data_IF_762266991402
#
_entry.id   IF_762266991402
#
_cell.length_a   1.000
_cell.length_b   1.000
_cell.length_c   1.000
_cell.angle_alpha   90.00
_cell.angle_beta   90.00
_cell.angle_gamma   90.00
#
_symmetry.space_group_name_H-M   'P 1'
#
loop_
_entity.id
_entity.type
_entity.pdbx_description
1 polymer ?
#
# COMPACT_ATOMS: atom_id res chain seq x y z
N UNK A 1 15.87 5.00 12.83
CA UNK A 1 16.59 4.31 11.25
C UNK A 1 15.28 4.14 10.67
N UNK A 2 15.38 4.95 9.31
CA UNK A 2 13.88 5.15 8.56
C UNK A 2 13.87 3.78 7.60
N UNK A 3 12.94 2.85 8.46
CA UNK A 3 12.87 1.41 7.18
C UNK A 3 11.57 1.54 6.87
N UNK A 4 11.01 2.54 5.87
CA UNK A 4 10.19 2.61 5.39
C UNK A 4 10.31 2.63 3.92
N UNK A 5 9.45 2.45 2.78
CA UNK A 5 9.25 2.17 1.17
C UNK A 5 7.97 3.52 0.99
N UNK A 6 8.04 4.41 0.12
CA UNK A 6 7.50 5.03 -0.39
C UNK A 6 7.32 4.39 -1.50
N UNK A 7 5.91 4.91 -1.84
CA UNK A 7 5.50 4.73 -3.34
C UNK A 7 4.93 6.09 -3.99
N UNK A 8 5.06 6.24 -4.98
CA UNK A 8 4.17 7.22 -5.75
C UNK A 8 2.72 6.76 -6.99
N UNK A 9 1.55 7.21 -6.95
CA UNK A 9 1.03 7.43 -7.59
C UNK A 9 0.76 7.85 -8.77
N UNK A 10 1.33 7.40 -10.01
CA UNK A 10 1.53 7.68 -11.34
C UNK A 10 0.06 8.05 -11.97
N UNK A 11 0.00 8.96 -12.60
CA UNK A 11 -0.91 9.33 -13.45
C UNK A 11 -1.97 7.80 -14.53
N UNK A 12 -0.80 6.45 -14.84
CA UNK A 12 -1.29 5.44 -15.59
C UNK A 12 -1.57 4.73 -14.05
N UNK A 13 -1.66 5.03 -12.74
CA UNK A 13 -1.62 3.66 -12.11
C UNK A 13 -3.11 3.33 -12.40
N UNK A 14 -3.44 1.98 -11.38
CA UNK A 14 -4.91 1.63 -11.84
C UNK A 14 -6.02 1.83 -10.29
N UNK A 15 -5.14 2.68 -9.50
CA UNK A 15 -5.97 3.29 -8.22
C UNK A 15 -5.51 3.95 -7.63
N UNK A 16 -6.43 4.47 -7.38
CA UNK A 16 -6.31 6.39 -7.09
C UNK A 16 -6.50 6.60 -6.18
N UNK A 17 -7.89 5.97 -5.07
CA UNK A 17 -8.12 6.07 -4.14
C UNK A 17 -8.06 4.71 -2.90
N UNK A 18 -8.09 5.18 -1.55
CA UNK A 18 -7.75 4.00 -0.75
C UNK A 18 -8.72 2.84 -0.84
N UNK A 19 -10.06 2.96 -1.27
CA UNK A 19 -10.72 1.44 -1.66
C UNK A 19 -9.87 0.77 -2.60
N UNK A 20 -10.19 1.44 -3.98
CA UNK A 20 -9.51 0.80 -5.25
C UNK A 20 -7.81 0.31 -4.89
N UNK A 21 -7.16 1.13 -4.10
CA UNK A 21 -5.99 0.50 -3.39
C UNK A 21 -6.06 -0.78 -2.73
N UNK A 22 -6.93 -1.09 -1.41
CA UNK A 22 -7.61 -2.11 -0.57
C UNK A 22 -8.18 -2.70 -1.90
N UNK A 23 -8.86 -3.15 -2.92
CA UNK A 23 -9.44 -3.82 -3.69
C UNK A 23 -7.91 -4.05 -4.52
N UNK A 24 -6.90 -3.80 -5.41
CA UNK A 24 -5.65 -4.18 -5.92
C UNK A 24 -4.74 -4.42 -5.56
N UNK A 25 -4.80 -3.94 -4.24
CA UNK A 25 -4.09 -5.00 -3.08
C UNK A 25 -4.38 -6.88 -2.41
N UNK A 26 -5.23 -6.64 -2.53
CA UNK A 26 -6.43 -7.75 -2.22
C UNK A 26 -6.31 -8.62 -3.40
N UNK A 27 -6.26 -8.24 -4.11
CA UNK A 27 -6.33 -9.34 -5.83
C UNK A 27 -5.02 -9.69 -6.06
N UNK A 28 -4.39 -8.69 -5.95
CA UNK A 28 -2.50 -9.71 -6.41
C UNK A 28 -2.61 -9.82 -5.00
N UNK A 29 -2.62 -10.11 -3.92
CA UNK A 29 -1.93 -10.84 -2.47
C UNK A 29 -2.80 -12.31 -2.57
N UNK A 30 -4.00 -12.07 -3.01
CA UNK A 30 -4.75 -12.95 -2.99
C UNK A 30 -5.73 -13.37 -1.47
N UNK A 31 -6.40 -14.38 -1.77
CA UNK A 31 -7.54 -14.31 -0.68
C UNK A 31 -6.86 -14.49 0.78
N UNK A 32 -5.79 -15.16 0.54
CA UNK A 32 -4.96 -15.79 2.04
C UNK A 32 -4.66 -14.49 2.86
N UNK A 33 -4.88 -13.17 2.70
CA UNK A 33 -4.28 -12.07 2.72
C UNK A 33 -5.04 -10.99 2.71
N UNK A 34 -5.17 -10.14 3.93
CA UNK A 34 -6.30 -9.36 4.38
C UNK A 34 -6.22 -7.92 4.21
N UNK A 35 -6.83 -7.07 3.35
CA UNK A 35 -6.19 -5.49 3.50
C UNK A 35 -7.25 -4.53 3.88
N UNK A 36 -7.32 -4.53 5.04
CA UNK A 36 -8.19 -3.27 5.63
C UNK A 36 -8.10 -1.69 5.60
N UNK A 37 -9.05 -1.35 5.07
CA UNK A 37 -8.90 0.33 5.19
C UNK A 37 -9.39 1.09 6.51
N UNK A 38 -8.05 1.35 7.37
CA UNK A 38 -7.96 2.10 8.47
C UNK A 38 -8.90 3.69 8.29
N UNK A 39 -9.08 3.90 9.46
CA UNK A 39 -10.06 5.30 9.74
C UNK A 39 -9.53 6.70 8.69
N UNK A 40 -10.75 6.91 8.10
CA UNK A 40 -11.14 7.87 6.74
C UNK A 40 -10.33 7.51 5.62
N UNK A 41 -9.89 6.35 5.85
CA UNK A 41 -9.07 6.00 3.85
C UNK A 41 -7.79 6.29 4.06
N UNK A 42 -7.03 6.99 5.04
CA UNK A 42 -5.80 7.34 4.99
C UNK A 42 -4.63 6.29 5.46
N UNK A 43 -5.33 5.33 5.54
CA UNK A 43 -4.28 3.99 5.87
C UNK A 43 -4.30 2.47 5.53
N UNK A 44 -3.89 1.72 5.20
CA UNK A 44 -4.29 0.01 4.70
C UNK A 44 -3.64 -0.31 5.85
N UNK A 45 -4.31 -1.54 6.61
CA UNK A 45 -3.91 -2.48 7.70
C UNK A 45 -3.37 -3.69 6.93
N UNK A 46 -2.64 -4.08 6.70
CA UNK A 46 -2.21 -5.47 6.77
C UNK A 46 -1.49 -6.43 7.60
N UNK A 47 -2.28 -6.43 8.84
CA UNK A 47 -2.19 -6.80 9.56
C UNK A 47 -1.64 -8.50 9.87
N UNK A 48 -1.98 -9.43 8.79
CA UNK A 48 -1.35 -10.95 8.70
C UNK A 48 -0.01 -10.97 8.08
N UNK A 49 0.53 -9.55 7.74
CA UNK A 49 1.83 -9.38 7.18
C UNK A 49 2.74 -8.46 7.84
N UNK A 50 2.15 -7.83 8.64
CA UNK A 50 3.01 -7.03 9.65
C UNK A 50 3.43 -5.70 9.03
N UNK A 51 2.52 -5.25 8.24
CA UNK A 51 2.84 -4.33 7.68
C UNK A 51 1.51 -3.26 7.80
N UNK A 52 2.49 -2.00 7.90
CA UNK A 52 0.93 -0.85 7.65
C UNK A 52 1.33 -0.29 6.85
N UNK A 53 0.34 0.58 5.72
CA UNK A 53 0.69 1.60 4.58
C UNK A 53 0.00 2.76 4.86
N UNK A 54 0.98 3.93 5.14
CA UNK A 54 -0.04 5.26 5.25
C UNK A 54 -0.04 5.65 3.61
N UNK A 55 -1.47 6.56 3.95
CA UNK A 55 -1.75 7.09 2.33
C UNK A 55 -1.75 8.31 2.38
N UNK A 56 -0.62 8.81 1.00
CA UNK A 56 -0.89 10.38 1.07
C UNK A 56 -1.82 10.55 -0.32
N UNK A 57 -2.95 11.58 0.46
CA UNK A 57 -4.25 12.53 -1.00
C UNK A 57 -2.99 13.54 -1.32
N UNK A 58 -3.03 13.85 -2.01
CA UNK A 58 -2.69 15.56 -2.96
C UNK A 58 -3.97 16.18 -3.36
N UNK A 59 -3.85 16.62 -4.03
CA UNK A 59 -4.95 17.76 -4.49
C UNK A 59 -6.73 17.18 -4.68
N UNK A 60 -7.50 17.52 -4.15
CA UNK A 60 -8.81 17.01 -4.84
C UNK A 60 -9.20 15.19 -4.27
N UNK A 61 -8.32 15.19 -3.12
CA UNK A 61 -9.07 13.86 -2.64
C UNK A 61 -7.76 12.67 -3.46
N UNK A 62 -7.30 12.76 -4.44
CA UNK A 62 -6.55 11.67 -4.82
C UNK A 62 -5.70 11.41 -4.49
N UNK A 63 -5.06 9.97 -4.21
CA UNK A 63 -3.51 9.26 -3.99
C UNK A 63 -3.31 10.41 -4.50
N UNK A 64 -1.32 10.72 -3.85
CA UNK A 64 -0.22 10.88 -4.51
C UNK A 64 0.81 9.61 -4.40
N UNK A 65 0.94 9.49 -3.18
CA UNK A 65 1.81 8.23 -2.89
C UNK A 65 0.95 7.65 -1.62
N UNK A 66 1.83 6.79 -1.45
CA UNK A 66 1.86 5.56 -0.17
C UNK A 66 3.38 5.58 0.74
N UNK A 67 3.37 5.14 1.68
CA UNK A 67 4.25 4.61 2.53
C UNK A 67 4.17 3.29 3.22
N UNK A 68 4.65 2.49 2.81
CA UNK A 68 5.21 0.92 3.53
C UNK A 68 5.57 1.22 4.66
N UNK A 69 5.47 1.22 6.19
CA UNK A 69 6.03 1.27 7.57
C UNK A 69 6.57 0.04 7.49
N UNK A 70 7.92 -0.34 7.24
CA UNK A 70 8.49 -1.63 8.07
C UNK A 70 8.82 -1.78 9.32
N UNK A 71 8.46 -2.31 9.93
CA UNK A 71 9.38 -2.68 11.67
C UNK A 71 10.17 -3.29 11.58
N UNK A 72 10.73 -2.96 13.03
CA UNK A 72 12.39 -3.67 13.04
C UNK A 72 12.48 -4.99 12.31
N UNK A 73 11.41 -5.81 12.76
CA UNK A 73 11.56 -7.56 12.29
C UNK A 73 10.81 -7.35 11.30
N UNK A 74 10.74 -7.18 10.50
CA UNK A 74 10.21 -6.99 9.43
C UNK A 74 10.47 -8.02 8.32
N UNK A 75 9.80 -8.85 7.64
CA UNK A 75 9.90 -9.95 7.03
C UNK A 75 9.70 -9.49 5.61
N UNK A 76 10.94 -9.17 5.06
CA UNK A 76 11.83 -8.71 3.73
C UNK A 76 10.34 -9.41 2.70
N UNK A 77 10.47 -10.39 2.66
CA UNK A 77 9.27 -11.25 1.99
C UNK A 77 8.17 -11.10 2.48
N UNK A 78 7.34 -10.27 2.77
CA UNK A 78 6.30 -9.66 2.93
C UNK A 78 6.54 -8.03 2.82
N UNK A 79 7.41 -7.86 2.71
CA UNK A 79 7.78 -6.22 2.02
C UNK A 79 7.78 -6.60 0.60
N UNK A 80 8.84 -7.42 0.11
CA UNK A 80 8.74 -7.17 -1.73
C UNK A 80 7.57 -7.96 -1.82
N UNK A 81 6.90 -8.67 -1.54
CA UNK A 81 5.25 -9.16 -1.67
C UNK A 81 4.09 -8.06 -1.90
N UNK A 82 4.39 -6.83 -0.54
CA UNK A 82 3.66 -5.84 -1.08
C UNK A 82 3.73 -4.79 -2.00
N UNK A 83 5.38 -4.97 -2.08
CA UNK A 83 6.09 -3.68 -3.15
C UNK A 83 5.52 -4.09 -4.08
N UNK A 84 5.99 -5.47 -4.88
CA UNK A 84 5.14 -6.32 -6.18
C UNK A 84 3.49 -5.76 -6.75
N UNK A 85 2.83 -6.24 -5.16
CA UNK A 85 1.56 -5.60 -5.37
C UNK A 85 1.24 -4.16 -5.72
N UNK A 86 2.07 -3.14 -5.55
CA UNK A 86 2.01 -2.05 -5.69
C UNK A 86 2.63 -1.69 -6.98
N UNK A 87 3.65 -2.16 -7.78
CA UNK A 87 4.36 -1.94 -9.00
C UNK A 87 3.25 -2.89 -10.03
N UNK A 88 2.62 -3.88 -9.48
CA UNK A 88 1.38 -4.46 -10.08
C UNK A 88 0.12 -3.40 -10.29
N UNK A 89 0.30 -2.44 -9.92
CA UNK A 89 -0.92 -1.20 -9.99
C UNK A 89 -0.58 -0.09 -10.46
N UNK A 90 0.41 -0.65 -11.04
CA UNK A 90 1.33 1.07 -11.62
C UNK A 90 1.65 1.85 -10.77
N UNK A 91 1.95 1.86 -9.53
CA UNK A 91 2.61 2.69 -8.85
C UNK A 91 4.20 2.54 -8.38
N UNK A 92 5.00 3.52 -8.54
CA UNK A 92 6.89 3.88 -8.46
C UNK A 92 6.84 3.98 -7.22
N UNK A 93 8.59 3.68 -7.34
CA UNK A 93 9.35 4.02 -5.99
C UNK A 93 10.05 5.26 -5.74
#
# INVERSE_FOLDING_TARGET
MFNQLCFCCEDHSTAHSAEDLRKGLAEDLGPRHTVVVEEEGTALNLADLGLSVSLISGDKGKLTGAVIDLPDNANLGNVSLVSRAFLGLGWTF
#
